data_IF_514599768997
#
_entry.id   IF_514599768997
#
_cell.length_a   1.000
_cell.length_b   1.000
_cell.length_c   1.000
_cell.angle_alpha   90.00
_cell.angle_beta   90.00
_cell.angle_gamma   90.00
#
_symmetry.space_group_name_H-M   'P 1'
#
loop_
_entity.id
_entity.type
_entity.pdbx_description
1 polymer ?
#
# COMPACT_ATOMS: atom_id res chain seq x y z
N UNK A 1 5.62 59.18 14.98
CA UNK A 1 7.05 58.53 15.56
C UNK A 1 7.05 57.80 16.60
N UNK A 2 7.08 56.45 16.48
CA UNK A 2 7.04 55.39 17.71
C UNK A 2 7.91 54.93 18.50
N UNK A 3 7.97 53.37 19.25
CA UNK A 3 7.80 52.26 18.74
C UNK A 3 7.16 51.26 20.17
N UNK A 4 6.78 50.03 19.43
CA UNK A 4 6.10 48.95 20.29
C UNK A 4 7.04 47.85 20.86
N UNK A 5 6.59 47.04 21.59
CA UNK A 5 6.92 45.54 21.10
C UNK A 5 5.87 44.67 21.69
N UNK A 6 5.07 43.96 20.43
CA UNK A 6 5.17 42.09 20.89
C UNK A 6 3.73 41.84 21.42
N UNK A 7 2.59 41.98 20.74
CA UNK A 7 1.26 41.04 21.08
C UNK A 7 1.96 39.84 20.04
N UNK A 8 1.92 38.60 20.31
CA UNK A 8 2.20 37.17 19.77
C UNK A 8 0.68 36.81 19.25
N UNK A 9 0.43 36.36 18.14
CA UNK A 9 -0.46 35.97 17.48
C UNK A 9 -0.75 34.16 18.02
N UNK A 10 -1.90 33.87 19.39
CA UNK A 10 -2.03 32.56 19.41
C UNK A 10 -2.98 32.04 18.34
N UNK A 11 -2.66 30.82 17.95
CA UNK A 11 -2.81 30.18 16.97
C UNK A 11 -3.78 29.02 17.64
N UNK A 12 -5.20 28.78 17.73
CA UNK A 12 -5.75 27.75 18.40
C UNK A 12 -5.73 26.17 17.60
N UNK A 13 -5.05 25.07 18.19
CA UNK A 13 -4.61 23.64 18.14
C UNK A 13 -6.17 22.95 17.33
N UNK A 14 -5.60 22.47 16.49
CA UNK A 14 -6.50 21.54 15.55
C UNK A 14 -6.77 20.31 16.49
N UNK A 15 -7.55 19.99 17.84
CA UNK A 15 -7.83 18.55 18.28
C UNK A 15 -9.21 18.42 17.99
N UNK A 16 -10.22 18.79 16.88
CA UNK A 16 -11.55 18.60 17.25
C UNK A 16 -11.72 17.86 15.49
N UNK A 17 -10.63 16.93 15.30
CA UNK A 17 -11.24 16.42 14.29
C UNK A 17 -11.09 14.62 14.12
N UNK A 18 -11.37 14.34 15.57
CA UNK A 18 -11.85 13.15 15.79
C UNK A 18 -13.24 12.79 15.01
N UNK A 19 -13.55 11.88 14.38
CA UNK A 19 -14.53 11.33 13.72
C UNK A 19 -15.41 11.95 12.95
N UNK A 20 -14.64 11.92 11.57
CA UNK A 20 -15.02 11.92 10.42
C UNK A 20 -15.01 10.40 9.86
N UNK A 21 -15.96 9.45 9.78
CA UNK A 21 -15.90 8.75 9.53
C UNK A 21 -15.94 8.57 7.56
N UNK A 22 -14.89 8.60 7.53
CA UNK A 22 -14.57 8.20 6.63
C UNK A 22 -14.65 6.84 5.36
N UNK A 23 -15.68 6.71 5.08
CA UNK A 23 -16.13 6.26 3.67
C UNK A 23 -15.78 6.81 2.46
N UNK A 24 -14.28 6.55 2.48
CA UNK A 24 -13.35 6.48 1.31
C UNK A 24 -14.30 5.51 0.48
N UNK A 25 -15.43 6.18 -0.43
CA UNK A 25 -15.68 5.56 -1.84
C UNK A 25 -14.11 5.00 -2.21
N UNK A 26 -13.59 3.47 -2.64
CA UNK A 26 -12.45 2.85 -3.58
C UNK A 26 -12.11 3.30 -4.19
N UNK A 27 -10.99 4.04 -3.64
CA UNK A 27 -10.08 4.94 -4.18
C UNK A 27 -9.22 4.22 -4.99
N UNK A 28 -9.04 3.91 -6.50
CA UNK A 28 -8.52 3.36 -7.16
C UNK A 28 -7.18 3.72 -6.25
N UNK A 29 -6.25 2.77 -5.89
CA UNK A 29 -5.05 2.94 -5.84
C UNK A 29 -4.11 2.45 -6.68
N UNK A 30 -3.02 3.14 -6.99
CA UNK A 30 -1.89 2.34 -8.06
C UNK A 30 -1.77 1.04 -7.47
N UNK A 31 -1.78 0.04 -8.76
CA UNK A 31 -1.78 -1.66 -8.99
C UNK A 31 -0.50 -1.54 -8.00
N UNK A 32 -0.45 -2.43 -6.93
CA UNK A 32 0.59 -2.19 -6.06
C UNK A 32 0.71 -2.17 -4.78
N UNK A 33 -0.26 -1.14 -4.31
CA UNK A 33 -0.70 -0.80 -3.09
C UNK A 33 -1.54 -1.19 -2.57
N UNK A 34 -2.03 -2.00 -0.96
CA UNK A 34 -3.47 -2.34 -0.51
C UNK A 34 -3.32 -2.00 1.49
N UNK A 35 -3.96 -0.74 0.84
CA UNK A 35 -4.23 -0.02 2.42
C UNK A 35 -4.49 -1.21 3.74
N UNK A 36 -5.47 -1.89 3.42
CA UNK A 36 -6.01 -3.01 4.22
C UNK A 36 -5.03 -4.18 4.66
N UNK A 37 -4.10 -4.48 3.78
CA UNK A 37 -2.73 -5.25 3.77
C UNK A 37 -2.11 -4.86 4.96
N UNK A 38 -1.63 -3.08 4.45
CA UNK A 38 -0.98 -2.36 5.33
C UNK A 38 -1.36 -2.03 6.57
N UNK A 39 -2.77 -2.03 7.26
CA UNK A 39 -3.35 -1.46 8.28
C UNK A 39 -3.38 -2.69 9.07
N UNK A 40 -3.98 -4.09 8.61
CA UNK A 40 -3.31 -5.26 9.18
C UNK A 40 -1.89 -5.58 9.65
N UNK A 41 -0.72 -5.42 8.94
CA UNK A 41 0.34 -5.55 9.27
C UNK A 41 0.75 -4.71 10.63
N UNK A 42 0.22 -3.31 10.34
CA UNK A 42 0.73 -2.28 11.54
C UNK A 42 0.11 -3.09 12.67
N UNK A 43 -1.23 -3.16 12.43
CA UNK A 43 -2.03 -3.79 14.12
C UNK A 43 -1.41 -4.72 14.47
N UNK A 44 -0.83 -5.86 13.77
CA UNK A 44 -0.32 -7.00 14.04
C UNK A 44 0.87 -6.14 14.81
N UNK A 45 1.99 -5.55 14.04
CA UNK A 45 3.07 -5.16 14.86
C UNK A 45 2.63 -4.72 16.09
N UNK A 46 1.75 -3.90 16.72
CA UNK A 46 1.30 -2.99 17.38
C UNK A 46 1.08 -4.05 18.57
N UNK A 47 0.49 -5.18 17.99
CA UNK A 47 0.05 -5.89 19.34
C UNK A 47 1.46 -7.14 19.85
N UNK A 48 2.00 -7.32 18.87
CA UNK A 48 3.70 -7.88 19.28
C UNK A 48 4.41 -7.33 20.30
N UNK A 49 4.71 -5.80 20.28
CA UNK A 49 5.47 -4.83 20.94
C UNK A 49 6.62 -5.07 20.27
N UNK A 50 7.01 -5.29 19.31
CA UNK A 50 8.28 -5.52 18.84
C UNK A 50 8.65 -4.43 17.61
N UNK A 51 9.84 -3.79 17.59
CA UNK A 51 10.25 -2.62 17.13
C UNK A 51 10.54 -3.35 15.40
N UNK A 52 11.02 -2.71 13.99
CA UNK A 52 10.71 -3.11 12.91
C UNK A 52 11.63 -3.86 12.67
N UNK A 53 13.17 -3.46 13.12
CA UNK A 53 14.29 -4.19 12.79
C UNK A 53 14.57 -5.58 14.11
N UNK A 54 13.72 -5.05 15.77
CA UNK A 54 13.32 -6.82 15.83
C UNK A 54 12.78 -8.02 14.99
N UNK A 55 12.08 -7.30 14.55
CA UNK A 55 10.75 -8.50 13.65
C UNK A 55 11.02 -8.64 12.65
N UNK A 56 12.12 -7.96 12.04
CA UNK A 56 12.83 -8.59 10.65
C UNK A 56 13.81 -9.37 11.33
N UNK A 57 14.78 -9.22 12.54
CA UNK A 57 15.74 -10.33 12.73
C UNK A 57 14.89 -11.47 13.72
N UNK A 58 13.78 -11.30 14.12
CA UNK A 58 12.97 -12.70 14.19
C UNK A 58 12.04 -13.52 13.31
N UNK A 59 11.69 -12.89 12.27
CA UNK A 59 11.34 -13.48 10.82
C UNK A 59 12.31 -13.94 9.74
N UNK A 60 13.84 -13.53 10.00
CA UNK A 60 15.08 -13.88 9.66
C UNK A 60 14.85 -13.18 8.03
N UNK A 61 14.12 -11.69 7.54
CA UNK A 61 14.25 -11.20 6.61
C UNK A 61 14.90 -9.35 7.36
N UNK A 62 14.48 -8.67 6.04
CA UNK A 62 15.22 -7.44 6.15
C UNK A 62 14.14 -6.46 6.45
N UNK A 63 14.72 -5.50 7.43
CA UNK A 63 13.72 -4.57 7.85
C UNK A 63 12.81 -3.39 6.77
N UNK A 64 13.10 -3.87 5.61
CA UNK A 64 12.64 -3.16 4.12
C UNK A 64 11.47 -4.10 3.56
N UNK A 65 11.54 -5.22 3.94
CA UNK A 65 10.58 -5.69 3.66
C UNK A 65 8.97 -6.05 4.56
N UNK A 66 9.59 -5.48 6.29
CA UNK A 66 8.60 -5.82 7.17
C UNK A 66 7.84 -4.41 6.58
N UNK A 67 9.05 -3.10 6.45
CA UNK A 67 8.26 -1.95 5.84
C UNK A 67 7.59 -1.91 4.73
N UNK A 68 7.47 -2.38 3.62
CA UNK A 68 6.96 -2.77 2.69
C UNK A 68 5.39 -3.49 3.06
N UNK A 69 5.53 -4.71 3.91
CA UNK A 69 4.31 -4.99 4.18
C UNK A 69 3.05 -4.22 5.16
N UNK A 70 3.96 -3.26 6.01
CA UNK A 70 3.20 -2.65 6.59
C UNK A 70 2.74 -1.38 6.11
N UNK A 71 3.40 -0.76 4.94
CA UNK A 71 3.08 0.27 3.75
C UNK A 71 2.56 -0.32 2.68
N UNK A 72 1.92 -1.96 2.87
CA UNK A 72 0.76 -2.12 1.36
C UNK A 72 1.56 -2.40 0.31
N UNK A 73 3.18 -1.76 0.17
CA UNK A 73 3.98 -1.62 -1.00
C UNK A 73 4.36 -3.22 -1.57
N UNK A 74 2.81 -3.75 -2.16
CA UNK A 74 3.02 -5.52 -2.71
C UNK A 74 4.22 -5.58 -3.65
N UNK A 75 4.61 -4.44 -4.24
CA UNK A 75 5.63 -4.33 -5.30
C UNK A 75 6.74 -4.31 -4.87
N UNK A 76 7.11 -3.66 -4.06
CA UNK A 76 8.57 -3.68 -3.00
C UNK A 76 8.84 -5.05 -2.36
N UNK A 77 8.07 -6.10 -2.67
CA UNK A 77 7.95 -7.55 -1.28
C UNK A 77 8.99 -8.39 -2.26
N UNK A 78 9.88 -9.11 -1.76
CA UNK A 78 11.13 -9.72 -2.43
C UNK A 78 9.88 -10.81 -3.51
N UNK A 79 10.90 -11.85 -3.85
CA UNK A 79 10.32 -13.15 -4.91
C UNK A 79 9.34 -13.82 -3.86
N UNK A 80 7.91 -14.36 -4.71
CA UNK A 80 7.00 -15.08 -4.30
C UNK A 80 7.14 -16.12 -2.84
N UNK A 81 8.33 -16.75 -2.99
CA UNK A 81 9.37 -17.62 -2.23
C UNK A 81 9.12 -17.06 -0.78
N UNK A 82 9.99 -16.26 -0.68
CA UNK A 82 10.39 -15.08 0.26
C UNK A 82 9.37 -14.82 0.89
N UNK A 83 8.76 -14.22 -0.23
CA UNK A 83 7.25 -13.90 1.27
C UNK A 83 6.20 -14.50 1.23
N UNK A 84 6.41 -15.39 0.99
CA UNK A 84 5.31 -16.73 1.64
C UNK A 84 6.13 -17.38 3.05
N UNK A 85 7.43 -17.32 2.97
CA UNK A 85 8.15 -17.14 3.78
C UNK A 85 8.30 -16.56 5.36
N UNK A 86 8.42 -15.51 4.36
CA UNK A 86 7.86 -14.47 6.03
C UNK A 86 6.77 -14.09 6.39
N UNK A 87 5.50 -14.31 5.68
CA UNK A 87 4.17 -14.12 6.04
C UNK A 87 4.15 -15.29 6.77
N UNK A 88 4.23 -16.60 6.33
CA UNK A 88 4.09 -17.49 7.06
C UNK A 88 4.85 -17.65 8.96
N UNK A 89 6.33 -17.15 8.41
CA UNK A 89 6.41 -16.81 9.87
C UNK A 89 6.31 -15.73 11.00
N UNK A 90 5.48 -15.05 10.00
CA UNK A 90 4.65 -13.94 10.83
C UNK A 90 3.24 -14.20 11.37
N UNK A 91 2.73 -15.31 10.87
CA UNK A 91 1.77 -16.00 11.30
C UNK A 91 1.77 -16.63 12.29
N UNK A 92 2.74 -17.45 12.30
CA UNK A 92 3.45 -18.68 13.39
C UNK A 92 3.84 -17.98 14.62
N UNK A 93 4.07 -16.89 14.68
CA UNK A 93 4.26 -16.00 15.68
C UNK A 93 3.09 -15.66 16.69
N UNK A 94 2.37 -15.70 16.00
CA UNK A 94 1.23 -14.67 16.20
C UNK A 94 -0.43 -16.00 16.04
N UNK A 95 -0.01 -17.27 16.07
CA UNK A 95 -0.82 -18.50 15.48
C UNK A 95 -1.98 -17.76 14.37
N UNK A 96 -1.18 -16.88 13.64
CA UNK A 96 -2.70 -16.45 12.69
C UNK A 96 -2.90 -17.50 11.16
N UNK A 97 -3.54 -17.56 10.81
CA UNK A 97 -4.04 -18.59 9.63
C UNK A 97 -3.67 -17.41 8.28
N UNK A 98 -2.11 -17.36 7.62
CA UNK A 98 -2.14 -16.65 6.64
C UNK A 98 -2.17 -16.98 5.38
N UNK A 99 -3.10 -18.08 4.91
CA UNK A 99 -3.58 -18.55 3.98
C UNK A 99 -4.41 -17.52 2.77
N UNK A 100 -5.69 -16.92 3.66
CA UNK A 100 -6.28 -15.78 2.94
C UNK A 100 -5.52 -14.71 2.94
N UNK A 101 -4.53 -14.34 3.51
CA UNK A 101 -3.79 -13.17 3.26
C UNK A 101 -2.98 -13.50 2.18
N UNK A 102 -2.27 -14.34 1.74
CA UNK A 102 -1.15 -14.94 0.90
C UNK A 102 -2.19 -14.82 -0.23
N UNK A 103 -3.31 -15.39 -0.06
CA UNK A 103 -3.76 -15.49 -1.38
C UNK A 103 -4.19 -13.65 -1.96
N UNK A 104 -5.35 -13.28 -1.27
CA UNK A 104 -5.32 -11.52 -1.23
C UNK A 104 -4.11 -11.40 -1.76
N UNK A 105 -2.82 -11.00 -1.22
CA UNK A 105 -1.69 -10.52 -1.66
C UNK A 105 -1.12 -10.77 -3.64
N UNK A 106 -1.56 -12.22 -3.03
CA UNK A 106 -0.96 -12.85 -4.78
C UNK A 106 -2.37 -12.59 -5.81
N UNK A 107 -3.60 -12.32 -5.59
CA UNK A 107 -3.85 -12.21 -6.54
C UNK A 107 -3.88 -10.16 -6.89
N UNK A 108 -3.43 -9.40 -6.02
CA UNK A 108 -3.72 -8.08 -6.37
C UNK A 108 -2.09 -8.26 -7.21
N UNK A 109 -1.15 -8.80 -6.37
CA UNK A 109 0.09 -8.61 -8.09
C UNK A 109 -0.17 -9.58 -9.22
N UNK A 110 -1.13 -10.28 -9.23
CA UNK A 110 -1.68 -11.11 -10.66
C UNK A 110 -2.49 -9.85 -11.46
N UNK A 111 -3.44 -8.94 -10.46
CA UNK A 111 -4.22 -7.91 -10.70
C UNK A 111 -3.26 -6.83 -11.42
N UNK A 112 -2.14 -6.60 -10.88
CA UNK A 112 -1.25 -5.30 -11.00
C UNK A 112 -0.29 -6.10 -12.29
N UNK A 113 -0.11 -6.56 -12.41
CA UNK A 113 0.33 -7.19 -13.96
C UNK A 113 -0.40 -7.29 -15.19
N UNK A 114 -1.70 -7.50 -14.86
CA UNK A 114 -2.86 -7.38 -15.95
C UNK A 114 -3.34 -5.82 -15.83
N UNK A 115 -2.89 -4.61 -14.99
CA UNK A 115 -3.52 -3.65 -15.24
C UNK A 115 -1.91 -2.74 -15.76
N UNK A 116 -0.35 -3.03 -15.59
CA UNK A 116 0.42 -3.02 -16.16
C UNK A 116 0.84 -3.68 -17.61
N UNK A 117 0.07 -4.68 -17.90
CA UNK A 117 -0.17 -5.14 -19.37
C UNK A 117 -0.87 -3.82 -20.26
N UNK A 118 -0.13 -3.04 -20.86
CA UNK A 118 -0.76 -1.65 -21.91
C UNK A 118 -2.01 -2.23 -22.58
N UNK A 119 -3.47 -1.99 -22.23
CA UNK A 119 -4.77 -1.82 -22.58
C UNK A 119 -4.32 -1.87 -24.16
N UNK A 120 -4.19 -3.26 -24.85
CA UNK A 120 -4.52 -2.99 -26.64
C UNK A 120 -5.32 -1.89 -26.74
N UNK A 121 -4.92 -0.47 -27.06
CA UNK A 121 -6.33 0.44 -27.68
C UNK A 121 -7.17 -0.55 -28.87
N UNK A 122 -8.40 -0.09 -28.82
CA UNK A 122 -9.16 -1.13 -30.17
C UNK A 122 -8.32 -0.44 -31.10
N UNK A 123 -7.57 -0.92 -32.09
CA UNK A 123 -7.38 -0.59 -33.44
C UNK A 123 -8.26 0.71 -33.98
N UNK A 124 -8.23 1.70 -34.04
CA UNK A 124 -9.17 2.76 -34.54
C UNK A 124 -8.85 2.54 -36.04
N UNK A 125 -10.10 2.07 -37.36
CA UNK A 125 -9.79 1.71 -38.72
C UNK A 125 -9.38 3.21 -39.03
N UNK A 126 -7.83 3.66 -39.28
CA UNK A 126 -7.64 4.56 -40.01
C UNK A 126 -8.48 4.68 -41.64
N UNK A 127 -9.77 4.73 -41.65
CA UNK A 127 -10.07 4.74 -43.40
C UNK A 127 -9.41 5.94 -43.57
N UNK A 128 -8.81 5.03 -44.87
CA UNK A 128 -7.82 5.34 -45.58
C UNK A 128 -8.71 6.12 -46.98
N UNK A 129 -8.73 7.38 -47.05
CA UNK A 129 -9.78 8.10 -47.52
C UNK A 129 -8.90 7.45 -49.21
N UNK A 130 -9.90 6.86 -49.79
CA UNK A 130 -9.85 6.51 -51.27
C UNK A 130 -10.38 7.79 -52.28
N UNK A 131 -9.30 8.76 -52.34
CA UNK A 131 -9.53 9.72 -53.43
C UNK A 131 -8.43 9.37 -54.96
N UNK A 132 -9.05 8.23 -55.35
CA UNK A 132 -8.83 8.10 -56.83
C UNK A 132 -9.95 7.79 -57.25
N UNK A 133 -10.81 8.93 -58.47
CA UNK A 133 -11.42 8.49 -59.70
C UNK A 133 -11.74 10.34 -59.72
N UNK A 134 -11.69 10.67 -61.10
CA UNK A 134 -11.13 10.17 -62.21
C UNK A 134 -10.62 12.02 -63.00
#
# INVERSE_FOLDING_TARGET
MPPEPGQVPVSPPPDAARRRLHIHGIKEMPAGYDAEVAELFRDLRAASALSENDLAGRLGTRVDVVQALEQGALYALPPWAETCRVVNAYGAMLNLDVRPLLRRIYAQLEAGIVELRPKAMPDVPVMTLSLIHI
#
